data_IF_630597221974
#
_entry.id   IF_630597221974
#
_cell.length_a   1.000
_cell.length_b   1.000
_cell.length_c   1.000
_cell.angle_alpha   90.00
_cell.angle_beta   90.00
_cell.angle_gamma   90.00
#
_symmetry.space_group_name_H-M   'P 1'
#
loop_
_entity.id
_entity.type
_entity.pdbx_description
1 polymer ?
#
# COMPACT_ATOMS: atom_id res chain seq x y z
N UNK A 1 3.84 46.14 -32.24
CA UNK A 1 2.99 45.36 -31.54
C UNK A 1 2.88 44.26 -31.47
N UNK A 2 3.42 43.44 -32.45
CA UNK A 2 4.10 41.78 -32.46
C UNK A 2 4.18 41.26 -31.63
N UNK A 3 5.21 42.04 -31.04
CA UNK A 3 6.57 41.40 -30.01
C UNK A 3 5.54 41.75 -28.76
N UNK A 4 5.15 42.70 -28.51
CA UNK A 4 4.53 42.79 -27.00
C UNK A 4 3.18 41.58 -26.97
N UNK A 5 2.77 40.91 -28.11
CA UNK A 5 2.05 39.99 -28.06
C UNK A 5 2.61 38.86 -27.89
N UNK A 6 3.52 38.95 -28.54
CA UNK A 6 4.04 37.46 -28.56
C UNK A 6 5.12 37.08 -27.12
N UNK A 7 5.39 38.05 -26.14
CA UNK A 7 6.03 38.06 -25.12
C UNK A 7 4.26 37.88 -23.96
N UNK A 8 3.56 38.14 -24.27
CA UNK A 8 1.98 38.26 -23.47
C UNK A 8 1.80 36.48 -23.88
N UNK A 9 1.96 36.14 -25.17
CA UNK A 9 1.25 34.81 -25.20
C UNK A 9 2.08 33.72 -24.55
N UNK A 10 3.73 33.68 -24.66
CA UNK A 10 4.67 32.80 -24.20
C UNK A 10 4.59 32.90 -22.58
N UNK A 11 3.99 33.92 -21.91
CA UNK A 11 4.13 34.18 -20.31
C UNK A 11 2.73 33.45 -20.08
N UNK A 12 1.60 33.60 -20.80
CA UNK A 12 0.53 32.74 -20.58
C UNK A 12 0.68 31.38 -20.54
N UNK A 13 1.12 30.78 -21.86
CA UNK A 13 1.73 29.79 -21.63
C UNK A 13 2.68 28.94 -20.95
N UNK A 14 3.51 29.82 -20.22
CA UNK A 14 4.45 29.19 -19.20
C UNK A 14 3.54 28.93 -18.22
N UNK A 15 2.67 30.20 -17.51
CA UNK A 15 1.91 29.96 -17.14
C UNK A 15 1.10 29.22 -16.08
N UNK A 16 0.09 29.04 -17.68
CA UNK A 16 -0.59 27.09 -17.75
C UNK A 16 0.94 26.22 -17.66
N UNK A 17 1.79 26.12 -18.37
CA UNK A 17 2.46 25.27 -18.25
C UNK A 17 2.69 24.78 -16.30
N UNK A 18 3.21 25.85 -15.95
CA UNK A 18 3.55 25.49 -14.70
C UNK A 18 2.91 24.87 -13.40
N UNK A 19 1.30 25.67 -13.69
CA UNK A 19 0.28 25.03 -13.40
C UNK A 19 -0.42 23.34 -13.25
N UNK A 20 0.06 23.43 -14.58
CA UNK A 20 -0.48 21.86 -15.42
C UNK A 20 0.94 20.66 -14.65
N UNK A 21 2.22 21.12 -14.68
CA UNK A 21 3.01 20.43 -14.11
C UNK A 21 2.64 19.75 -12.58
N UNK A 22 2.72 21.29 -11.79
CA UNK A 22 2.42 21.36 -10.77
C UNK A 22 0.79 20.85 -9.77
N UNK A 23 -0.09 20.47 -10.92
CA UNK A 23 -0.74 20.00 -10.47
C UNK A 23 -0.97 18.33 -11.56
N UNK A 24 -0.26 17.92 -12.09
CA UNK A 24 0.53 16.48 -12.71
C UNK A 24 0.82 15.63 -11.79
N UNK A 25 0.29 15.49 -10.72
CA UNK A 25 0.44 14.52 -9.80
C UNK A 25 1.21 13.62 -10.04
N UNK A 26 2.71 12.95 -10.28
CA UNK A 26 3.57 11.97 -10.58
C UNK A 26 2.84 10.79 -10.08
N UNK A 27 1.89 9.78 -10.92
CA UNK A 27 1.50 8.83 -10.56
C UNK A 27 2.51 8.04 -10.20
N UNK A 28 2.74 7.72 -8.89
CA UNK A 28 3.65 6.12 -8.24
C UNK A 28 3.80 5.35 -9.40
N UNK A 29 4.88 4.87 -10.00
CA UNK A 29 4.64 3.98 -11.17
C UNK A 29 4.61 2.67 -10.29
N UNK A 30 4.19 2.25 -8.90
CA UNK A 30 3.89 1.67 -7.95
C UNK A 30 2.67 1.54 -7.29
N UNK A 31 1.53 0.43 -7.39
CA UNK A 31 0.12 0.66 -6.54
C UNK A 31 0.58 -1.02 -5.29
N UNK A 32 -0.03 0.00 -4.38
CA UNK A 32 -0.44 -1.18 -3.27
C UNK A 32 -1.99 -1.67 -3.16
N UNK A 33 -1.82 -2.87 -3.26
CA UNK A 33 -3.34 -3.71 -2.54
C UNK A 33 -3.03 -4.83 -1.64
N UNK A 34 -4.38 -4.70 -0.97
CA UNK A 34 -4.25 -5.44 0.05
C UNK A 34 -5.55 -6.79 -0.34
N UNK A 35 -5.04 -7.63 0.12
CA UNK A 35 -5.72 -9.29 -0.48
C UNK A 35 -5.99 -9.72 1.35
N UNK A 36 -7.15 -10.87 0.85
CA UNK A 36 -7.46 -10.98 1.93
C UNK A 36 -7.02 -12.99 2.06
N UNK A 37 -6.87 -13.19 3.53
CA UNK A 37 -6.65 -14.79 3.38
C UNK A 37 -7.61 -15.27 3.07
N UNK A 38 -7.97 -16.61 2.39
CA UNK A 38 -9.43 -17.83 2.56
C UNK A 38 -8.89 -18.93 2.38
N UNK A 39 -9.13 -19.68 3.37
CA UNK A 39 -8.83 -20.91 3.91
C UNK A 39 -9.42 -21.71 2.79
N UNK A 40 -9.30 -22.89 2.11
CA UNK A 40 -10.23 -23.69 1.38
C UNK A 40 -10.39 -24.67 2.09
N UNK A 41 -11.39 -26.00 1.56
CA UNK A 41 -11.75 -27.01 2.42
C UNK A 41 -10.64 -27.89 2.85
N UNK A 42 -9.96 -27.92 2.13
CA UNK A 42 -8.82 -28.82 2.32
C UNK A 42 -7.45 -28.18 3.31
N UNK A 43 -7.96 -26.90 3.88
CA UNK A 43 -6.90 -26.16 4.84
C UNK A 43 -6.05 -26.04 3.84
N UNK A 44 -5.73 -25.58 2.81
CA UNK A 44 -5.16 -24.68 1.64
C UNK A 44 -5.57 -22.95 1.96
N UNK A 45 -4.04 -22.50 2.15
CA UNK A 45 -4.76 -20.94 2.08
C UNK A 45 -4.35 -20.87 1.06
N UNK A 46 -4.96 -19.80 0.18
CA UNK A 46 -4.99 -18.63 -0.67
C UNK A 46 -5.21 -17.43 -0.19
N UNK A 47 -4.93 -16.24 -1.35
CA UNK A 47 -4.85 -14.79 -0.93
C UNK A 47 -6.30 -14.68 -2.11
N UNK A 48 -7.26 -13.94 -1.84
CA UNK A 48 -8.33 -13.31 -2.89
C UNK A 48 -7.76 -11.61 -2.74
N UNK A 49 -7.62 -11.69 -3.96
CA UNK A 49 -7.38 -10.23 -4.32
C UNK A 49 -8.70 -9.48 -5.08
N UNK A 50 -9.65 -10.16 -5.57
CA UNK A 50 -10.68 -9.61 -6.47
C UNK A 50 -11.43 -8.81 -6.06
N UNK A 51 -11.41 -8.58 -4.82
CA UNK A 51 -12.17 -7.10 -4.01
C UNK A 51 -11.42 -5.96 -3.79
N UNK A 52 -9.91 -6.34 -3.79
CA UNK A 52 -9.04 -5.30 -3.64
C UNK A 52 -8.86 -4.26 -4.63
N UNK A 53 -8.92 -2.86 -4.02
CA UNK A 53 -8.25 -1.63 -4.71
C UNK A 53 -7.48 -1.46 -4.65
N UNK A 54 -6.59 -0.75 -5.59
CA UNK A 54 -5.18 0.42 -4.78
C UNK A 54 -5.35 1.45 -4.29
N UNK A 55 -4.93 1.66 -3.57
CA UNK A 55 -4.74 2.54 -2.09
C UNK A 55 -4.24 3.75 -2.75
N UNK A 56 -5.77 4.59 -2.97
CA UNK A 56 -5.43 5.84 -4.29
C UNK A 56 -5.16 6.73 -2.99
N UNK A 57 -5.59 7.02 -2.00
CA UNK A 57 -5.18 8.08 -1.24
C UNK A 57 -4.01 8.28 -0.54
N UNK A 58 -3.35 9.15 -0.85
CA UNK A 58 -1.64 9.71 -0.43
C UNK A 58 -1.00 9.46 1.05
N UNK A 59 -1.73 10.05 2.20
CA UNK A 59 -1.52 9.76 3.05
C UNK A 59 -2.04 8.49 4.04
N UNK A 60 -2.78 7.95 3.22
CA UNK A 60 -3.35 5.98 3.66
C UNK A 60 -1.23 5.26 3.32
N UNK A 61 -1.41 5.58 1.67
CA UNK A 61 -0.36 4.94 0.95
C UNK A 61 1.10 4.99 2.13
N UNK A 62 1.18 6.29 2.31
CA UNK A 62 2.41 6.73 2.87
C UNK A 62 2.41 6.21 4.30
N UNK A 63 1.63 5.88 5.10
CA UNK A 63 1.51 5.57 6.69
C UNK A 63 1.85 3.98 6.25
N UNK A 64 1.07 3.54 5.01
CA UNK A 64 1.42 2.04 4.96
C UNK A 64 3.15 2.05 4.95
N UNK A 65 3.66 2.62 3.92
CA UNK A 65 5.02 2.76 3.28
C UNK A 65 5.92 2.63 4.89
N UNK A 66 5.62 3.96 5.54
CA UNK A 66 6.85 4.70 6.18
C UNK A 66 6.44 3.88 7.31
N UNK A 67 5.21 2.62 7.75
CA UNK A 67 5.20 1.76 9.22
C UNK A 67 5.95 0.41 8.68
N UNK A 68 6.19 0.18 7.32
CA UNK A 68 6.93 -1.07 7.15
C UNK A 68 8.16 -0.64 7.14
N UNK A 69 8.70 0.44 7.13
CA UNK A 69 10.31 1.48 6.90
C UNK A 69 10.06 1.61 8.90
N UNK A 70 9.63 2.12 9.68
CA UNK A 70 9.73 1.63 11.01
C UNK A 70 9.15 0.59 11.75
N UNK A 71 9.64 -0.58 11.36
CA UNK A 71 8.94 -1.45 12.04
C UNK A 71 9.85 -2.33 12.82
N UNK A 72 10.12 -2.91 13.30
CA UNK A 72 11.38 -3.36 14.23
C UNK A 72 11.10 -5.13 14.53
N UNK A 73 12.27 -5.77 14.08
CA UNK A 73 12.44 -6.47 13.72
C UNK A 73 12.01 -7.59 15.48
N UNK A 74 11.61 -8.85 14.69
CA UNK A 74 11.30 -9.80 16.30
C UNK A 74 11.78 -11.05 15.76
N UNK A 75 11.60 -12.03 17.06
CA UNK A 75 11.14 -13.42 16.59
C UNK A 75 10.03 -13.82 16.27
N UNK A 76 9.75 -14.99 15.58
CA UNK A 76 8.89 -15.49 14.95
C UNK A 76 7.51 -15.70 16.09
N UNK A 77 6.32 -15.02 16.30
CA UNK A 77 5.28 -14.64 17.32
C UNK A 77 4.57 -16.15 16.98
N UNK A 78 3.88 -16.38 18.42
CA UNK A 78 3.01 -17.63 18.04
C UNK A 78 1.75 -17.52 17.48
N UNK A 79 1.43 -16.39 16.67
CA UNK A 79 -0.16 -16.15 16.30
C UNK A 79 0.25 -16.21 14.28
N UNK A 80 1.83 -15.91 14.18
CA UNK A 80 2.03 -16.42 13.07
C UNK A 80 2.29 -18.10 12.81
N UNK A 81 1.85 -19.17 13.30
CA UNK A 81 1.26 -20.45 13.36
C UNK A 81 -0.11 -20.63 12.79
N UNK A 82 -0.53 -19.55 12.58
CA UNK A 82 -2.52 -19.24 12.16
C UNK A 82 -1.86 -18.33 10.84
N UNK A 83 -2.83 -18.58 9.76
CA UNK A 83 -2.77 -18.07 8.02
C UNK A 83 -2.96 -16.47 8.06
N UNK A 84 -2.32 -15.61 7.36
CA UNK A 84 -2.43 -14.33 7.74
C UNK A 84 -3.17 -13.70 7.99
N UNK A 85 -3.73 -12.48 8.62
CA UNK A 85 -4.91 -11.67 8.45
C UNK A 85 -5.25 -10.97 7.01
N UNK A 86 -4.37 -10.96 6.60
CA UNK A 86 -3.80 -10.23 4.99
C UNK A 86 -2.55 -9.70 4.46
N UNK A 87 -2.73 -9.76 3.00
CA UNK A 87 -1.50 -9.79 2.31
C UNK A 87 -1.61 -8.69 1.69
N UNK A 88 -0.48 -7.70 2.14
CA UNK A 88 -0.10 -6.62 1.26
C UNK A 88 1.01 -6.38 0.24
N UNK A 89 0.29 -6.02 -0.85
CA UNK A 89 1.59 -6.07 -2.19
C UNK A 89 2.01 -4.94 -3.02
N UNK A 90 3.17 -4.91 -2.90
CA UNK A 90 3.42 -3.65 -4.09
C UNK A 90 3.89 -3.93 -5.11
N UNK A 91 3.02 -3.87 -6.38
CA UNK A 91 3.21 -4.10 -7.80
C UNK A 91 3.50 -2.59 -8.73
N UNK A 92 4.52 -3.11 -9.69
CA UNK A 92 3.99 -2.03 -10.42
C UNK A 92 2.87 -2.05 -11.74
N UNK A 93 2.61 -0.57 -11.43
CA UNK A 93 1.60 -0.09 -12.32
C UNK A 93 1.20 -0.50 -13.71
N UNK A 94 2.54 -0.54 -14.43
CA UNK A 94 1.91 -0.55 -15.66
C UNK A 94 2.11 -1.77 -16.20
N UNK A 95 2.98 -3.04 -15.76
CA UNK A 95 3.86 -4.27 -16.12
C UNK A 95 2.90 -5.29 -15.01
N UNK A 96 2.67 -5.21 -14.30
CA UNK A 96 1.66 -6.31 -13.12
C UNK A 96 3.05 -6.61 -12.37
N UNK A 97 4.15 -6.49 -12.56
CA UNK A 97 5.70 -7.62 -11.70
C UNK A 97 4.98 -6.73 -10.21
N UNK A 98 4.98 -8.04 -9.09
CA UNK A 98 5.05 -7.93 -7.89
C UNK A 98 6.54 -7.48 -7.51
N UNK A 99 6.76 -6.21 -6.79
CA UNK A 99 7.90 -6.42 -6.29
C UNK A 99 8.03 -6.56 -4.85
N UNK A 100 7.15 -6.67 -4.13
CA UNK A 100 7.01 -6.82 -2.68
C UNK A 100 5.89 -7.34 -1.82
N UNK A 101 6.10 -8.01 -1.08
CA UNK A 101 4.36 -9.18 -0.57
C UNK A 101 5.17 -9.17 1.22
N UNK A 102 3.59 -8.50 1.95
CA UNK A 102 4.07 -8.92 2.97
C UNK A 102 3.31 -9.71 3.77
N UNK A 103 2.90 -10.86 4.61
CA UNK A 103 2.05 -11.35 5.08
C UNK A 103 1.61 -10.45 6.14
N UNK A 104 0.42 -10.07 6.74
CA UNK A 104 0.16 -9.52 7.70
C UNK A 104 -0.58 -10.32 9.18
N UNK A 105 -0.44 -10.02 10.38
CA UNK A 105 -1.01 -10.41 11.69
C UNK A 105 -1.47 -8.93 12.37
N UNK A 106 -2.60 -9.64 13.05
CA UNK A 106 -3.60 -8.43 13.61
C UNK A 106 -3.33 -9.04 14.89
N UNK A 107 -2.45 -8.30 15.80
CA UNK A 107 -2.41 -9.04 17.37
C UNK A 107 -2.71 -7.70 18.25
N UNK A 108 -4.26 -7.62 18.75
CA UNK A 108 -4.73 -6.58 19.69
C UNK A 108 -4.47 -5.15 19.28
N UNK A 109 -3.27 -4.64 19.68
CA UNK A 109 -3.12 -3.25 19.41
C UNK A 109 -1.18 -3.43 18.59
N UNK A 110 -1.05 -4.37 17.83
CA UNK A 110 0.18 -4.97 17.10
C UNK A 110 -0.26 -5.46 16.01
N UNK A 111 0.76 -5.22 14.85
CA UNK A 111 0.75 -5.68 12.97
C UNK A 111 2.13 -6.39 13.86
N UNK A 112 1.99 -7.56 12.71
CA UNK A 112 3.08 -8.52 13.01
C UNK A 112 3.52 -8.66 11.54
N UNK A 113 4.25 -8.61 10.67
CA UNK A 113 4.46 -8.48 9.31
C UNK A 113 5.73 -9.20 8.99
N UNK A 114 5.35 -9.84 7.99
CA UNK A 114 6.74 -10.83 7.22
C UNK A 114 6.57 -10.97 5.71
N UNK A 115 7.78 -9.79 5.52
CA UNK A 115 8.13 -10.18 3.97
C UNK A 115 8.01 -11.04 3.08
N UNK A 116 8.07 -11.66 2.28
CA UNK A 116 8.28 -13.10 1.71
C UNK A 116 10.15 -12.24 0.21
N UNK A 117 10.26 -13.38 1.33
CA UNK A 117 12.03 -13.42 0.79
C UNK A 117 12.71 -14.70 1.56
N UNK A 118 14.28 -14.88 0.84
CA UNK A 118 15.09 -15.67 1.29
C UNK A 118 15.00 -15.36 3.16
N UNK A 119 15.39 -13.66 2.97
CA UNK A 119 16.42 -13.10 4.06
C UNK A 119 14.33 -12.57 5.17
N UNK A 120 13.48 -13.02 5.02
CA UNK A 120 12.12 -12.91 5.71
C UNK A 120 12.48 -12.58 7.02
N UNK A 121 12.46 -11.77 8.06
CA UNK A 121 12.19 -11.51 9.63
C UNK A 121 10.95 -11.42 9.80
N UNK A 122 10.45 -11.54 11.10
CA UNK A 122 9.30 -11.02 11.15
C UNK A 122 9.54 -9.80 12.04
N UNK A 123 8.86 -8.70 11.76
CA UNK A 123 8.88 -7.18 12.30
C UNK A 123 7.35 -7.04 13.03
N UNK A 124 7.23 -6.19 13.80
CA UNK A 124 6.24 -5.44 14.87
C UNK A 124 6.05 -3.95 14.30
N UNK A 125 4.88 -4.05 14.38
CA UNK A 125 4.31 -2.12 14.23
C UNK A 125 3.44 -2.48 15.71
N UNK A 126 3.39 -1.39 16.55
CA UNK A 126 2.74 -1.64 17.86
C UNK A 126 2.01 -0.18 17.77
N UNK A 127 1.04 -0.16 19.16
CA UNK A 127 0.24 1.17 19.55
C UNK A 127 -0.23 1.55 18.63
N UNK A 128 -0.51 2.92 18.73
CA UNK A 128 -1.10 3.88 18.18
C UNK A 128 -1.15 3.95 16.52
N UNK A 129 0.25 3.67 15.99
CA UNK A 129 0.48 3.45 14.27
C UNK A 129 0.17 1.71 13.76
N UNK A 130 0.11 0.99 14.62
CA UNK A 130 -0.62 -0.45 14.65
C UNK A 130 -1.80 -0.43 14.32
N UNK A 131 -2.99 0.30 14.98
CA UNK A 131 -4.49 0.83 15.20
C UNK A 131 -4.70 1.49 13.55
N UNK A 132 -4.06 2.51 13.17
CA UNK A 132 -4.20 3.54 12.00
C UNK A 132 -3.80 2.65 11.01
N UNK A 133 -2.71 1.34 10.69
CA UNK A 133 -2.64 0.62 9.89
C UNK A 133 -3.97 -0.35 9.63
N UNK A 134 -4.60 -0.85 10.69
CA UNK A 134 -5.28 -1.50 10.91
C UNK A 134 -6.98 -0.97 10.35
N UNK A 135 -6.71 0.45 10.24
CA UNK A 135 -8.29 0.90 9.66
C UNK A 135 -8.14 1.30 8.61
N UNK A 136 -6.68 1.56 7.77
CA UNK A 136 -6.50 1.39 6.40
C UNK A 136 -6.84 0.05 5.69
N UNK A 137 -5.94 -1.25 6.03
CA UNK A 137 -6.20 -2.41 5.72
C UNK A 137 -7.61 -3.05 5.45
N UNK A 138 -8.75 -2.21 6.74
CA UNK A 138 -10.32 -2.37 6.54
C UNK A 138 -10.64 -1.51 5.92
N UNK A 139 -10.59 -0.17 5.51
CA UNK A 139 -10.99 0.53 4.39
C UNK A 139 -10.62 -0.04 2.81
N UNK A 140 -10.08 -0.92 2.57
CA UNK A 140 -9.27 -1.38 1.72
C UNK A 140 -10.01 -2.48 1.12
N UNK A 141 -9.94 -3.39 2.18
CA UNK A 141 -10.62 -4.55 2.53
C UNK A 141 -12.01 -4.76 2.05
N UNK A 142 -12.69 -4.94 0.62
CA UNK A 142 -14.59 -4.80 1.04
C UNK A 142 -15.13 -6.25 1.93
N UNK A 143 -15.76 -6.09 2.85
CA UNK A 143 -16.27 -6.99 3.53
C UNK A 143 -16.57 -8.05 2.59
N UNK A 144 -16.58 -9.67 3.25
CA UNK A 144 -17.03 -10.66 2.02
C UNK A 144 -18.72 -10.85 3.18
N UNK A 145 -20.09 -9.78 2.23
CA UNK A 145 -20.84 -10.16 2.62
C UNK A 145 -21.39 -11.61 2.31
N UNK A 146 -20.96 -12.65 3.45
CA UNK A 146 -21.25 -13.60 3.66
C UNK A 146 -22.79 -14.43 3.59
#
# INVERSE_FOLDING_TARGET
>A
MYKKIGIIVLILVLALGNVYFYTKIDKLDYDIIIGTTVIGENSDIAINFSKSKPISNKDDFNSIVFSLMDSVSIDKPKICENPPDSVITFNDRKDGIQYYTANIWINNNSLIIKSNGNESTYKIIEADRAQEIIKIIKKYITKIDK
#
